data_IF_022723484046
#
_entry.id   IF_022723484046
#
_cell.length_a   1.000
_cell.length_b   1.000
_cell.length_c   1.000
_cell.angle_alpha   90.00
_cell.angle_beta   90.00
_cell.angle_gamma   90.00
#
_symmetry.space_group_name_H-M   'P 1'
#
loop_
_entity.id
_entity.type
_entity.pdbx_description
1 polymer ?
#
# COMPACT_ATOMS: atom_id res chain seq x y z
N UNK A 1 -31.33 -14.74 6.35
CA UNK A 1 -31.50 -13.08 5.90
C UNK A 1 -32.32 -12.60 5.36
N UNK A 2 -33.52 -12.11 5.85
CA UNK A 2 -34.13 -11.14 4.68
C UNK A 2 -34.25 -10.07 4.25
N UNK A 3 -34.92 -10.38 3.10
CA UNK A 3 -34.87 -8.97 1.85
C UNK A 3 -35.03 -7.48 2.48
N UNK A 4 -35.80 -7.37 3.26
CA UNK A 4 -36.03 -6.43 4.50
C UNK A 4 -35.20 -5.66 5.05
N UNK A 5 -34.08 -6.76 5.22
CA UNK A 5 -32.47 -6.09 6.18
C UNK A 5 -31.60 -5.92 4.97
N UNK A 6 -31.72 -6.01 4.00
CA UNK A 6 -30.51 -5.48 2.60
C UNK A 6 -31.66 -4.30 2.36
N UNK A 7 -32.81 -4.21 2.04
CA UNK A 7 -33.66 -2.79 1.96
C UNK A 7 -33.37 -1.76 2.81
N UNK A 8 -33.48 -2.07 4.03
CA UNK A 8 -33.41 -1.21 5.16
C UNK A 8 -31.82 -0.46 5.04
N UNK A 9 -31.17 -1.07 4.29
CA UNK A 9 -29.22 -0.70 4.30
C UNK A 9 -29.00 -0.05 3.22
N UNK A 10 -30.04 0.47 1.77
CA UNK A 10 -29.86 1.01 0.93
C UNK A 10 -29.51 2.18 1.25
N UNK A 11 -30.00 3.21 2.28
CA UNK A 11 -29.53 4.48 2.72
C UNK A 11 -28.13 4.86 3.26
N UNK A 12 -27.55 3.59 3.43
CA UNK A 12 -26.30 3.31 4.00
C UNK A 12 -25.55 3.58 3.19
N UNK A 13 -25.86 2.64 2.28
CA UNK A 13 -25.25 2.10 0.96
C UNK A 13 -25.03 3.27 0.17
N UNK A 14 -26.20 4.65 0.46
CA UNK A 14 -26.20 5.06 -0.46
C UNK A 14 -25.17 6.44 -0.30
N UNK A 15 -25.02 6.68 1.43
CA UNK A 15 -23.82 7.20 1.73
C UNK A 15 -22.73 7.13 1.50
N UNK A 16 -22.57 5.93 1.69
CA UNK A 16 -20.96 5.66 1.10
C UNK A 16 -20.68 5.55 -0.10
N UNK A 17 -21.67 5.13 -1.01
CA UNK A 17 -21.42 5.76 -2.94
C UNK A 17 -21.30 7.08 -2.86
N UNK A 18 -22.37 8.27 -2.64
CA UNK A 18 -22.63 9.69 -2.92
C UNK A 18 -21.52 10.82 -1.81
N UNK A 19 -21.53 10.03 -1.05
CA UNK A 19 -20.38 10.70 0.32
C UNK A 19 -18.95 10.26 0.18
N UNK A 20 -18.91 9.05 0.81
CA UNK A 20 -17.65 8.59 1.16
C UNK A 20 -16.84 8.31 0.40
N UNK A 21 -17.26 7.70 -1.06
CA UNK A 21 -16.30 7.35 -2.20
C UNK A 21 -15.67 8.46 -2.77
N UNK A 22 -16.38 10.08 -3.27
CA UNK A 22 -16.14 10.78 -3.55
C UNK A 22 -14.65 11.96 -2.85
N UNK A 23 -14.80 11.64 -1.59
CA UNK A 23 -13.63 11.80 -0.60
C UNK A 23 -12.36 10.89 -0.85
N UNK A 24 -12.79 9.57 -0.55
CA UNK A 24 -11.81 8.72 -0.70
C UNK A 24 -11.08 8.75 -2.13
N UNK A 25 -11.67 8.82 -2.93
CA UNK A 25 -10.79 8.80 -4.32
C UNK A 25 -10.21 10.24 -4.58
N UNK A 26 -10.77 11.65 -4.07
CA UNK A 26 -10.01 12.35 -3.96
C UNK A 26 -8.68 12.59 -3.02
N UNK A 27 -8.73 11.92 -1.92
CA UNK A 27 -7.38 11.47 -1.12
C UNK A 27 -6.65 10.56 -1.73
N UNK A 28 -6.92 9.47 -2.03
CA UNK A 28 -6.40 8.53 -3.08
C UNK A 28 -5.51 9.09 -4.25
N UNK A 29 -6.09 9.96 -4.92
CA UNK A 29 -5.56 10.84 -6.16
C UNK A 29 -4.34 11.85 -5.63
N UNK A 30 -4.49 12.74 -4.72
CA UNK A 30 -3.88 13.61 -4.14
C UNK A 30 -2.56 12.57 -3.43
N UNK A 31 -2.55 11.68 -2.79
CA UNK A 31 -1.51 10.17 -2.31
C UNK A 31 -0.79 10.24 -3.35
N UNK A 32 -1.62 9.65 -4.50
CA UNK A 32 -1.00 9.34 -5.95
C UNK A 32 -0.54 9.96 -6.56
N UNK A 33 -0.83 11.54 -6.49
CA UNK A 33 0.15 12.44 -7.66
C UNK A 33 1.14 12.62 -6.32
N UNK A 34 1.09 13.14 -5.68
CA UNK A 34 2.40 13.55 -4.58
C UNK A 34 3.34 12.04 -4.58
N UNK A 35 2.79 11.08 -4.34
CA UNK A 35 3.81 9.94 -4.50
C UNK A 35 4.50 9.59 -6.06
N UNK A 36 3.65 9.83 -7.23
CA UNK A 36 4.09 9.72 -8.67
C UNK A 36 5.11 10.62 -8.84
N UNK A 37 4.88 12.05 -8.44
CA UNK A 37 5.44 13.16 -9.35
C UNK A 37 6.27 13.67 -7.89
N UNK A 38 6.54 13.25 -6.62
CA UNK A 38 7.57 14.00 -5.88
C UNK A 38 8.59 13.00 -5.53
N UNK A 39 10.25 13.10 -5.74
CA UNK A 39 10.81 11.80 -5.34
C UNK A 39 11.07 11.89 -3.86
N UNK A 40 9.90 12.14 -2.49
CA UNK A 40 9.31 11.64 -1.44
C UNK A 40 9.43 10.26 -1.26
N UNK A 41 8.91 9.45 -2.03
CA UNK A 41 9.40 7.82 -2.39
C UNK A 41 10.11 7.70 -2.19
N UNK A 42 11.19 7.54 -2.67
CA UNK A 42 12.10 7.34 -3.42
C UNK A 42 13.05 7.66 -2.31
N UNK A 43 12.66 8.71 -1.41
CA UNK A 43 14.09 9.39 -0.27
C UNK A 43 13.56 7.74 0.85
N UNK A 44 12.15 7.95 1.07
CA UNK A 44 11.69 7.17 1.98
C UNK A 44 12.20 5.40 1.80
N UNK A 45 12.31 5.09 0.52
CA UNK A 45 12.95 3.79 0.05
C UNK A 45 14.15 3.23 0.38
N UNK A 46 15.11 4.46 0.49
CA UNK A 46 15.94 4.00 0.39
C UNK A 46 16.70 2.94 1.76
N UNK A 47 15.96 3.02 2.81
CA UNK A 47 15.99 2.17 4.12
C UNK A 47 16.09 0.77 3.47
N UNK A 48 14.58 0.57 2.64
CA UNK A 48 13.79 -0.80 1.79
C UNK A 48 15.00 -1.39 0.80
N UNK A 49 15.74 -0.01 0.08
CA UNK A 49 16.64 -0.89 -1.09
C UNK A 49 17.54 -1.72 -0.27
N UNK A 50 18.44 -0.70 0.82
CA UNK A 50 19.40 -1.05 1.39
C UNK A 50 19.18 -2.82 1.86
N UNK A 51 18.19 -2.74 2.67
CA UNK A 51 17.99 -4.23 3.03
C UNK A 51 17.95 -5.45 1.78
N UNK A 52 16.91 -4.71 0.72
CA UNK A 52 16.83 -5.67 -0.66
C UNK A 52 18.26 -5.81 -1.37
N UNK A 53 19.23 -4.73 -1.12
CA UNK A 53 20.61 -4.80 -1.61
C UNK A 53 21.33 -5.89 -1.10
N UNK A 54 21.38 -5.98 0.43
CA UNK A 54 22.13 -6.88 1.38
C UNK A 54 21.40 -8.14 0.79
N UNK A 55 20.05 -8.58 0.79
CA UNK A 55 19.79 -9.69 0.48
C UNK A 55 19.51 -10.34 -0.71
N UNK A 56 20.82 -8.74 -1.85
CA UNK A 56 21.34 -9.72 -2.88
C UNK A 56 19.90 -9.51 -3.76
N UNK A 57 18.75 -9.55 -3.75
CA UNK A 57 17.83 -9.48 -4.83
C UNK A 57 18.18 -8.16 -5.99
N UNK A 58 17.43 -9.27 -6.87
CA UNK A 58 18.09 -7.64 -8.29
C UNK A 58 17.26 -6.48 -8.32
N UNK A 59 17.79 -5.47 -9.38
CA UNK A 59 17.08 -4.36 -8.84
C UNK A 59 16.02 -3.44 -8.22
N UNK A 60 16.95 -3.89 -6.82
CA UNK A 60 16.57 -3.19 -5.43
C UNK A 60 16.43 -2.20 -5.48
N UNK A 61 16.59 -0.98 -6.15
CA UNK A 61 16.03 0.23 -6.04
C UNK A 61 15.00 0.49 -6.45
N UNK A 62 14.41 0.09 -8.02
CA UNK A 62 13.14 0.01 -8.59
C UNK A 62 12.22 -1.01 -7.58
N UNK A 63 12.55 -1.82 -7.39
CA UNK A 63 11.79 -2.74 -6.18
C UNK A 63 11.74 -2.32 -5.13
N UNK A 64 12.05 -1.24 -4.14
CA UNK A 64 12.03 -0.60 -2.89
C UNK A 64 11.13 0.38 -3.57
N UNK A 65 11.08 0.94 -4.08
CA UNK A 65 10.33 2.68 -5.00
C UNK A 65 9.07 1.57 -5.08
N UNK A 66 8.44 0.77 -5.61
CA UNK A 66 7.48 0.17 -5.73
C UNK A 66 7.11 -0.43 -4.44
N UNK A 67 7.43 -0.75 -3.93
CA UNK A 67 7.03 -1.69 -1.99
C UNK A 67 6.77 -0.01 -1.80
N UNK A 68 7.47 1.07 -1.57
CA UNK A 68 7.10 1.90 -0.83
C UNK A 68 5.82 2.85 -1.34
N UNK A 69 5.75 2.85 -2.88
CA UNK A 69 4.90 3.26 -3.05
C UNK A 69 3.01 2.56 -2.92
N UNK A 70 2.98 1.36 -2.47
CA UNK A 70 1.68 0.67 -1.67
C UNK A 70 1.43 1.76 -0.65
N UNK A 71 2.44 2.50 -0.06
CA UNK A 71 1.59 3.50 0.90
C UNK A 71 0.49 4.19 0.00
N UNK A 72 0.66 4.75 -1.42
CA UNK A 72 -0.64 5.34 -1.62
C UNK A 72 -1.88 4.44 -2.32
N UNK A 73 -1.02 3.13 -2.52
CA UNK A 73 -2.18 2.62 -3.33
C UNK A 73 -1.86 0.94 -3.61
N UNK A 74 -2.50 -0.25 -2.99
CA UNK A 74 -2.07 -1.56 -2.83
C UNK A 74 -1.90 -1.90 -4.87
N UNK A 75 -2.57 -1.31 -5.43
CA UNK A 75 -1.91 -1.86 -6.95
C UNK A 75 -0.72 -1.38 -7.55
N UNK A 76 -0.29 0.28 -6.87
CA UNK A 76 0.49 0.89 -6.96
C UNK A 76 2.54 -0.08 -7.78
N UNK A 77 2.66 -0.72 -6.33
CA UNK A 77 3.73 -1.71 -6.55
C UNK A 77 3.87 -1.93 -7.96
N UNK A 78 2.47 -3.07 -8.38
CA UNK A 78 2.63 -4.41 -9.28
C UNK A 78 2.73 -3.65 -10.74
N UNK A 79 2.00 -2.11 -10.65
CA UNK A 79 2.18 -1.79 -11.90
C UNK A 79 3.99 -0.67 -12.24
N UNK A 80 4.17 -0.18 -11.12
CA UNK A 80 5.46 -0.21 -10.94
C UNK A 80 6.58 -1.26 -11.20
N UNK A 81 5.94 -2.15 -10.95
CA UNK A 81 7.37 -3.38 -10.68
C UNK A 81 6.57 -4.44 -12.50
N UNK A 82 5.94 -3.99 -13.23
CA UNK A 82 5.44 -4.75 -14.26
C UNK A 82 6.47 -4.79 -15.29
N UNK A 83 7.58 -4.37 -15.16
CA UNK A 83 8.53 -3.91 -16.35
C UNK A 83 9.98 -4.29 -16.27
N UNK A 84 9.88 -5.08 -14.70
CA UNK A 84 10.87 -5.17 -14.57
C UNK A 84 11.63 -6.60 -15.10
N UNK A 85 12.64 -7.15 -14.95
CA UNK A 85 13.29 -8.34 -15.82
C UNK A 85 13.41 -9.25 -14.98
N UNK A 86 13.74 -9.37 -13.48
CA UNK A 86 14.25 -10.69 -12.67
C UNK A 86 12.30 -10.53 -11.89
N UNK A 87 12.06 -12.01 -12.38
CA UNK A 87 11.18 -12.71 -11.59
C UNK A 87 11.15 -12.46 -10.18
N UNK A 88 12.29 -12.90 -9.21
CA UNK A 88 12.42 -12.82 -7.88
C UNK A 88 11.90 -11.58 -7.52
N UNK A 89 12.36 -10.63 -8.34
CA UNK A 89 12.10 -8.70 -7.48
C UNK A 89 10.39 -9.06 -7.79
N UNK A 90 9.64 -9.38 -8.87
CA UNK A 90 8.20 -9.12 -9.17
C UNK A 90 7.81 -10.21 -7.99
N UNK A 91 8.19 -11.24 -7.72
CA UNK A 91 7.24 -12.05 -6.93
C UNK A 91 7.60 -11.00 -5.20
N UNK A 92 8.67 -10.34 -4.91
CA UNK A 92 8.87 -9.42 -3.66
C UNK A 92 7.53 -8.32 -3.53
N UNK A 93 7.62 -8.05 -4.96
CA UNK A 93 6.64 -6.55 -4.83
C UNK A 93 5.04 -7.18 -4.71
N UNK A 94 4.61 -8.35 -5.38
CA UNK A 94 3.55 -9.00 -5.25
C UNK A 94 3.18 -9.20 -4.35
N UNK A 95 4.40 -9.80 -3.24
CA UNK A 95 3.88 -10.19 -1.92
C UNK A 95 3.59 -9.16 -0.68
N UNK A 96 4.35 -8.02 -1.37
CA UNK A 96 3.95 -7.13 -0.45
C UNK A 96 3.01 -5.89 -0.73
N UNK A 97 2.61 -5.84 -1.93
CA UNK A 97 1.51 -5.58 -2.26
C UNK A 97 0.35 -5.84 -1.60
N UNK A 98 0.20 -7.24 -1.40
CA UNK A 98 -0.85 -8.01 -0.81
C UNK A 98 -1.12 -8.01 0.68
N UNK A 99 0.41 -8.21 1.31
CA UNK A 99 0.79 -7.69 2.70
C UNK A 99 0.63 -6.19 3.24
N UNK A 100 0.54 -5.14 2.72
CA UNK A 100 0.36 -3.98 2.83
C UNK A 100 -1.02 -3.89 3.17
N UNK A 101 -1.60 -3.98 4.05
CA UNK A 101 -3.14 -3.57 4.64
C UNK A 101 -3.68 -2.10 4.65
N UNK A 102 -2.16 -1.29 4.61
CA UNK A 102 -2.79 -0.06 4.71
C UNK A 102 -2.25 1.40 4.08
N UNK A 103 -3.33 1.61 3.10
CA UNK A 103 -2.91 2.25 2.17
C UNK A 103 -3.87 3.55 2.15
N UNK A 104 -3.23 4.52 1.55
CA UNK A 104 -4.23 6.23 1.97
C UNK A 104 -5.35 6.12 1.62
N UNK A 105 -5.69 5.52 0.27
CA UNK A 105 -7.14 6.14 -0.18
C UNK A 105 -8.10 5.51 0.51
N UNK A 106 -7.91 4.04 0.74
CA UNK A 106 -9.55 4.03 1.59
C UNK A 106 -9.14 3.61 3.19
N UNK A 107 -8.03 3.28 3.49
CA UNK A 107 -7.70 2.60 4.97
C UNK A 107 -7.40 4.13 5.81
N UNK A 108 -6.89 4.86 5.41
CA UNK A 108 -6.42 5.97 6.12
C UNK A 108 -8.03 7.01 6.48
N UNK A 109 -8.79 6.88 5.41
CA UNK A 109 -10.20 7.84 5.74
C UNK A 109 -11.10 7.14 6.34
N UNK A 110 -11.01 5.68 6.01
CA UNK A 110 -11.56 4.85 7.41
C UNK A 110 -11.07 4.77 8.72
N UNK A 111 -10.04 4.52 8.91
CA UNK A 111 -9.41 4.71 10.47
C UNK A 111 -9.64 6.45 10.88
N UNK A 112 -9.51 7.17 10.37
CA UNK A 112 -10.05 8.25 10.45
C UNK A 112 -11.14 8.74 10.83
N UNK A 113 -12.26 8.35 10.25
CA UNK A 113 -13.91 8.40 10.18
C UNK A 113 -14.45 7.20 11.81
N UNK A 114 -13.74 6.06 11.83
CA UNK A 114 -13.40 5.57 13.11
C UNK A 114 -12.87 5.67 14.03
N UNK A 115 -12.40 7.09 14.09
CA UNK A 115 -11.61 7.74 15.78
C UNK A 115 -10.56 6.85 16.08
N UNK A 116 -10.44 5.59 15.21
CA UNK A 116 -8.93 4.77 15.60
C UNK A 116 -8.14 5.74 15.59
N UNK A 117 -7.47 6.31 14.64
CA UNK A 117 -6.12 7.23 14.76
C UNK A 117 -6.70 8.43 14.95
N UNK A 118 -6.00 9.43 15.93
CA UNK A 118 -5.68 10.56 16.05
C UNK A 118 -4.64 11.83 15.23
N UNK A 119 -4.04 11.10 14.46
CA UNK A 119 -2.89 11.93 13.64
C UNK A 119 -2.53 10.93 12.71
N UNK A 120 -2.42 11.79 11.66
CA UNK A 120 -1.63 11.30 10.06
C UNK A 120 -0.74 10.53 10.36
N UNK A 121 -0.09 11.04 10.98
CA UNK A 121 1.72 10.61 11.33
C UNK A 121 1.63 9.31 11.65
N UNK A 122 0.24 8.82 12.83
CA UNK A 122 0.07 7.04 13.42
C UNK A 122 0.01 5.92 12.02
N UNK A 123 -0.36 6.85 10.79
CA UNK A 123 -0.68 5.93 9.54
C UNK A 123 0.57 5.56 9.21
N UNK A 124 0.99 6.85 8.68
CA UNK A 124 3.01 6.62 8.34
C UNK A 124 3.45 5.53 8.99
N UNK A 125 3.70 5.70 10.42
CA UNK A 125 4.73 4.76 10.99
C UNK A 125 4.17 3.41 11.52
N UNK A 126 2.35 3.24 11.25
CA UNK A 126 2.33 1.75 11.25
C UNK A 126 2.56 1.20 9.88
N UNK A 127 2.70 1.77 8.39
CA UNK A 127 2.75 1.25 7.32
C UNK A 127 4.45 1.03 7.46
N UNK A 128 5.00 1.99 7.28
CA UNK A 128 6.75 1.52 7.80
C UNK A 128 6.62 0.32 8.64
N UNK A 129 6.17 0.46 10.12
CA UNK A 129 6.48 -0.64 10.87
C UNK A 129 5.78 -2.09 10.15
N UNK A 130 4.95 -1.89 9.40
CA UNK A 130 4.51 -3.40 8.98
C UNK A 130 5.33 -3.80 7.65
N UNK A 131 5.60 -2.64 7.13
CA UNK A 131 6.68 -2.73 5.62
C UNK A 131 8.26 -3.39 6.16
N UNK A 132 8.52 -2.98 6.93
CA UNK A 132 9.97 -3.68 8.04
C UNK A 132 9.81 -5.03 8.33
N UNK A 133 8.32 -5.08 9.39
CA UNK A 133 8.23 -6.36 9.73
C UNK A 133 7.84 -7.62 8.78
N UNK A 134 7.14 -7.36 7.88
CA UNK A 134 6.71 -8.20 6.43
C UNK A 134 8.24 -8.66 5.55
N UNK A 135 8.90 -7.35 5.29
CA UNK A 135 9.83 -7.60 4.04
C UNK A 135 10.73 -8.82 4.69
N UNK A 136 11.49 -8.43 5.64
CA UNK A 136 12.10 -9.96 5.67
C UNK A 136 12.02 -11.53 5.69
N UNK A 137 10.11 -11.71 5.89
CA UNK A 137 9.64 -13.14 6.00
C UNK A 137 9.24 -12.98 4.60
N UNK A 138 9.39 -12.09 3.39
CA UNK A 138 8.88 -12.32 2.00
C UNK A 138 10.48 -12.37 1.61
N UNK A 139 11.53 -11.80 2.10
CA UNK A 139 12.41 -11.75 1.29
C UNK A 139 13.09 -13.37 1.49
N UNK A 140 12.77 -13.89 2.69
CA UNK A 140 13.17 -15.47 3.02
C UNK A 140 12.56 -16.07 2.73
N UNK A 141 11.24 -16.35 2.14
CA UNK A 141 9.96 -17.01 0.99
C UNK A 141 11.02 -17.20 0.14
N UNK A 142 11.20 -15.45 -0.56
CA UNK A 142 11.52 -15.79 -2.17
C UNK A 142 12.77 -16.77 -2.23
N UNK A 143 13.72 -16.39 -1.18
CA UNK A 143 14.93 -16.84 -1.31
C UNK A 143 14.90 -18.57 -0.90
N UNK A 144 14.13 -19.20 -0.73
CA UNK A 144 14.00 -20.63 -0.47
C UNK A 144 13.21 -21.39 -1.32
N UNK A 145 12.21 -20.67 -2.38
CA UNK A 145 11.19 -21.20 -3.75
C UNK A 145 11.46 -20.37 -4.74
N UNK A 146 12.45 -19.45 -4.95
CA UNK A 146 13.12 -18.65 -6.37
C UNK A 146 14.30 -18.78 -6.54
#
# INVERSE_FOLDING_TARGET
MTAHNFISKKDNMMFYVVWLMPIIVCWGTLALAISVYTPLLAWVSYPVQWILQVAGIPEAAVTASAIMSGFADNYLPVILGANLTESTSKVVIAMMSILQLIFLSEIATLLTSANALQKFSHIVIIFLQRTFIALPFVIVFVKLFF
#
